data_IF_694227847667
#
_entry.id   IF_694227847667
#
_cell.length_a   1.000
_cell.length_b   1.000
_cell.length_c   1.000
_cell.angle_alpha   90.00
_cell.angle_beta   90.00
_cell.angle_gamma   90.00
#
_symmetry.space_group_name_H-M   'P 1'
#
loop_
_entity.id
_entity.type
_entity.pdbx_description
1 polymer ?
#
# COMPACT_ATOMS: atom_id res chain seq x y z
N UNK A 1 34.05 -12.25 11.13
CA UNK A 1 33.34 -10.95 11.52
C UNK A 1 32.76 -10.08 10.06
N UNK A 2 33.63 -10.47 8.85
CA UNK A 2 33.80 -9.82 7.42
C UNK A 2 33.10 -9.99 6.37
N UNK A 3 31.96 -11.43 6.19
CA UNK A 3 30.76 -11.50 5.78
C UNK A 3 29.56 -11.35 6.49
N UNK A 4 29.90 -10.91 7.12
CA UNK A 4 27.96 -10.59 7.62
C UNK A 4 28.16 -8.85 6.58
N UNK A 5 28.95 -7.82 6.55
CA UNK A 5 28.80 -6.35 5.84
C UNK A 5 28.60 -6.32 4.87
N UNK A 6 28.76 -7.52 4.00
CA UNK A 6 27.96 -7.55 2.55
C UNK A 6 26.28 -8.32 2.70
N UNK A 7 25.97 -9.13 3.80
CA UNK A 7 24.89 -9.78 3.73
C UNK A 7 23.85 -8.50 4.56
N UNK A 8 24.43 -7.67 4.91
CA UNK A 8 23.50 -6.81 5.42
C UNK A 8 23.55 -5.57 4.47
N UNK A 9 24.45 -5.18 3.32
CA UNK A 9 24.35 -4.49 2.52
C UNK A 9 23.48 -5.01 1.23
N UNK A 10 22.95 -6.16 1.28
CA UNK A 10 22.20 -6.96 0.38
C UNK A 10 20.73 -7.10 0.63
N UNK A 11 20.61 -7.40 1.96
CA UNK A 11 18.86 -7.12 2.94
C UNK A 11 18.88 -5.67 2.19
N UNK A 12 19.19 -4.75 2.96
CA UNK A 12 19.28 -3.19 2.40
C UNK A 12 18.43 -2.98 1.46
N UNK A 13 19.60 -3.61 0.32
CA UNK A 13 18.95 -3.42 -1.31
C UNK A 13 17.65 -4.29 -1.46
N UNK A 14 17.49 -4.88 -0.92
CA UNK A 14 16.14 -6.01 -0.80
C UNK A 14 15.48 -5.36 -0.20
N UNK A 15 15.39 -4.67 0.96
CA UNK A 15 14.27 -4.14 1.51
C UNK A 15 13.90 -2.68 0.88
N UNK A 16 14.96 -1.96 0.15
CA UNK A 16 14.86 -0.87 -0.64
C UNK A 16 13.87 -1.38 -2.14
N UNK A 17 14.33 -2.26 -3.26
CA UNK A 17 13.40 -2.67 -4.23
C UNK A 17 12.32 -3.14 -3.46
N UNK A 18 12.05 -4.09 -2.30
CA UNK A 18 10.66 -4.04 -2.21
C UNK A 18 10.08 -2.85 -1.87
N UNK A 19 10.37 -1.83 -1.34
CA UNK A 19 9.46 -0.78 -0.65
C UNK A 19 9.43 0.23 -2.07
N UNK A 20 10.20 0.19 -3.24
CA UNK A 20 9.71 1.09 -4.19
C UNK A 20 9.23 0.35 -5.08
N UNK A 21 8.78 -1.27 -4.87
CA UNK A 21 7.72 -1.94 -6.04
C UNK A 21 6.78 -1.83 -5.12
N UNK A 22 6.09 -1.80 -3.69
CA UNK A 22 5.00 -2.28 -3.00
C UNK A 22 4.56 -0.10 -2.52
N UNK A 23 5.21 0.93 -2.98
CA UNK A 23 4.71 2.01 -2.40
C UNK A 23 4.16 2.53 -3.28
N UNK A 24 3.86 2.27 -4.58
CA UNK A 24 2.90 2.62 -5.87
C UNK A 24 1.35 2.26 -5.19
N UNK A 25 1.58 0.82 -4.89
CA UNK A 25 -0.13 0.52 -4.57
C UNK A 25 -0.29 0.35 -3.29
N UNK A 26 0.59 0.73 -1.99
CA UNK A 26 0.13 1.14 -1.16
C UNK A 26 -0.40 2.74 -0.95
N UNK A 27 0.60 3.59 -1.45
CA UNK A 27 0.15 4.90 -1.41
C UNK A 27 -1.08 4.88 -1.88
N UNK A 28 -1.59 4.38 -3.37
CA UNK A 28 -2.85 4.85 -3.89
C UNK A 28 -4.10 4.33 -2.74
N UNK A 29 -3.80 2.59 -2.51
CA UNK A 29 -5.11 2.17 -1.59
C UNK A 29 -4.78 2.53 -0.66
N UNK A 30 -4.07 3.79 0.41
CA UNK A 30 -4.09 4.06 1.31
C UNK A 30 -4.97 5.65 0.99
N UNK A 31 -4.74 5.96 0.21
CA UNK A 31 -5.27 7.33 -0.15
C UNK A 31 -6.79 7.40 -0.47
N UNK A 32 -6.56 6.40 -1.66
CA UNK A 32 -8.51 5.60 -1.78
C UNK A 32 -9.12 5.57 -0.51
N UNK A 33 -8.23 4.31 0.69
CA UNK A 33 -8.87 3.87 1.57
C UNK A 33 -9.36 5.18 2.67
N UNK A 34 -8.53 5.98 2.95
CA UNK A 34 -8.60 7.84 3.44
C UNK A 34 -9.97 8.11 2.87
N UNK A 35 -9.77 8.66 1.73
CA UNK A 35 -11.02 9.30 0.99
C UNK A 35 -12.18 8.50 1.31
N UNK A 36 -12.50 7.26 0.90
CA UNK A 36 -13.83 6.54 1.33
C UNK A 36 -14.02 6.58 2.84
N UNK A 37 -12.91 6.40 3.68
CA UNK A 37 -13.29 6.34 5.04
C UNK A 37 -13.68 7.82 5.73
N UNK A 38 -13.08 8.91 5.22
CA UNK A 38 -13.77 10.11 5.29
C UNK A 38 -15.07 10.70 4.67
N UNK A 39 -15.31 9.86 3.76
CA UNK A 39 -17.00 10.02 3.51
C UNK A 39 -18.08 9.55 4.16
N UNK A 40 -17.40 7.78 4.23
CA UNK A 40 -18.33 6.83 5.38
C UNK A 40 -18.51 7.82 6.72
N UNK A 41 -17.48 8.41 7.16
CA UNK A 41 -17.56 8.73 8.72
C UNK A 41 -18.99 10.25 8.33
N UNK A 42 -18.36 10.94 7.49
CA UNK A 42 -19.01 12.29 7.36
C UNK A 42 -20.67 12.16 6.86
N UNK A 43 -20.90 10.73 5.91
CA UNK A 43 -22.07 10.19 6.05
C UNK A 43 -22.76 9.04 6.90
N UNK A 44 -22.48 9.22 7.70
CA UNK A 44 -22.15 8.15 8.93
C UNK A 44 -22.68 6.85 8.22
N UNK A 45 -22.47 6.76 6.93
CA UNK A 45 -22.61 4.55 6.08
C UNK A 45 -21.39 4.03 6.66
N UNK A 46 -21.92 3.00 6.94
CA UNK A 46 -20.50 2.30 7.06
C UNK A 46 -21.09 0.85 6.85
N UNK A 47 -20.72 0.94 5.19
CA UNK A 47 -21.11 -0.44 4.24
C UNK A 47 -19.84 -0.93 3.93
N UNK A 48 -19.05 -2.03 4.33
CA UNK A 48 -18.36 -2.51 4.06
C UNK A 48 -17.90 -2.98 2.60
N UNK A 49 -18.99 -2.65 1.71
CA UNK A 49 -19.11 -3.13 0.48
C UNK A 49 -18.23 -1.64 -0.27
N UNK A 50 -18.56 -0.57 0.45
CA UNK A 50 -18.43 0.38 -0.30
C UNK A 50 -16.67 0.89 0.13
N UNK A 51 -16.39 0.39 0.72
CA UNK A 51 -14.89 0.50 1.54
C UNK A 51 -13.98 -0.66 0.96
N UNK A 52 -14.51 -1.39 0.22
CA UNK A 52 -13.96 -2.94 -0.43
C UNK A 52 -13.45 -2.52 -1.91
N UNK A 53 -14.57 -2.04 -2.68
CA UNK A 53 -14.54 -1.79 -4.09
C UNK A 53 -14.12 -1.14 -4.71
N UNK A 54 -14.29 0.15 -4.33
CA UNK A 54 -12.47 0.94 -4.54
C UNK A 54 -11.32 0.74 -4.43
N UNK A 55 -11.01 0.24 -3.02
CA UNK A 55 -9.73 0.07 -3.15
C UNK A 55 -9.40 -1.07 -3.88
N UNK A 56 -10.47 -2.01 -4.62
CA UNK A 56 -10.03 -3.08 -5.17
C UNK A 56 -9.49 -3.03 -6.77
N UNK A 57 -10.83 -1.90 -7.10
CA UNK A 57 -10.40 -1.50 -8.21
C UNK A 57 -8.52 -0.38 -8.41
N UNK A 58 -8.47 0.42 -7.85
CA UNK A 58 -7.14 0.80 -7.54
C UNK A 58 -5.89 0.48 -7.57
N UNK A 59 -6.20 -0.89 -6.85
CA UNK A 59 -4.74 -1.80 -6.78
C UNK A 59 -4.68 -2.41 -7.70
N UNK A 60 -6.21 -2.92 -8.63
CA UNK A 60 -5.95 -3.67 -9.57
C UNK A 60 -5.44 -2.72 -11.30
N UNK A 61 -5.83 -1.27 -10.93
CA UNK A 61 -5.03 -0.23 -11.70
C UNK A 61 -3.83 -0.28 -11.77
N UNK A 62 -3.17 -0.20 -10.29
CA UNK A 62 -1.79 0.23 -10.24
C UNK A 62 -1.04 -1.17 -10.49
N UNK A 63 -1.76 -2.28 -10.69
CA UNK A 63 -0.69 -3.42 -10.56
C UNK A 63 -0.78 -3.38 -12.24
N UNK A 64 -1.98 -2.91 -13.98
CA UNK A 64 -1.77 -3.22 -14.66
C UNK A 64 -0.90 -2.41 -15.56
#
# INVERSE_FOLDING_TARGET
MDEALPLLDLADKMLWVTALVAAPVLLASLAVGLMVGVVQAATSVNEQTLTFVPKLAVTALVLV
#
